data_IF_778885772044
#
_entry.id   IF_778885772044
#
_cell.length_a   1.000
_cell.length_b   1.000
_cell.length_c   1.000
_cell.angle_alpha   90.00
_cell.angle_beta   90.00
_cell.angle_gamma   90.00
#
_symmetry.space_group_name_H-M   'P 1'
#
loop_
_entity.id
_entity.type
_entity.pdbx_description
1 polymer ?
#
# COMPACT_ATOMS: atom_id res chain seq x y z
N UNK A 1 21.04 8.47 19.44
CA UNK A 1 20.88 9.99 18.70
C UNK A 1 20.47 9.62 17.51
N UNK A 2 19.10 9.57 16.64
CA UNK A 2 19.01 8.66 15.52
C UNK A 2 19.85 10.43 14.82
N UNK A 3 20.54 9.97 13.70
CA UNK A 3 21.11 11.20 13.01
C UNK A 3 19.54 11.55 11.89
N UNK A 4 19.98 13.08 11.68
CA UNK A 4 19.18 13.06 10.46
C UNK A 4 18.28 12.55 9.09
N UNK A 5 19.95 11.83 8.84
CA UNK A 5 19.15 10.98 7.68
C UNK A 5 18.50 9.78 8.08
N UNK A 6 18.93 9.17 9.00
CA UNK A 6 17.97 8.03 9.47
C UNK A 6 16.33 8.40 9.62
N UNK A 7 16.16 9.82 10.16
CA UNK A 7 14.95 9.84 9.74
C UNK A 7 14.20 10.03 8.48
N UNK A 8 15.30 10.99 7.36
CA UNK A 8 14.99 11.35 6.45
C UNK A 8 14.44 9.40 5.72
N UNK A 9 15.18 8.58 5.83
CA UNK A 9 15.05 7.49 5.45
C UNK A 9 13.98 6.69 5.49
N UNK A 10 13.70 6.78 7.09
CA UNK A 10 12.12 6.28 7.47
C UNK A 10 10.76 7.32 7.17
N UNK A 11 10.92 8.72 6.36
CA UNK A 11 10.04 9.44 6.01
C UNK A 11 9.77 8.78 4.69
N UNK A 12 11.00 8.53 3.84
CA UNK A 12 10.64 8.65 2.05
C UNK A 12 10.03 7.04 1.96
N UNK A 13 10.48 6.14 3.22
CA UNK A 13 9.85 4.90 2.99
C UNK A 13 8.54 4.66 3.53
N UNK A 14 7.62 5.96 4.44
CA UNK A 14 6.58 5.75 5.09
C UNK A 14 5.55 6.65 3.34
N UNK A 15 6.13 7.70 2.54
CA UNK A 15 5.50 8.38 1.87
C UNK A 15 5.90 7.45 0.30
N UNK A 16 6.34 6.75 0.19
CA UNK A 16 6.58 5.21 -0.36
C UNK A 16 5.53 4.56 -0.40
N UNK A 17 5.20 4.09 0.74
CA UNK A 17 4.00 2.76 1.14
C UNK A 17 2.90 3.59 1.42
N UNK A 18 2.67 4.97 1.53
CA UNK A 18 1.72 5.86 1.37
C UNK A 18 1.07 5.73 -0.34
N UNK A 19 1.99 6.32 -0.75
CA UNK A 19 1.77 6.65 -2.58
C UNK A 19 1.29 5.27 -2.82
N UNK A 20 1.92 3.97 -3.06
CA UNK A 20 1.34 2.70 -3.42
C UNK A 20 0.33 2.20 -2.72
N UNK A 21 -0.28 2.19 -1.41
CA UNK A 21 -1.33 2.18 -1.24
C UNK A 21 -2.60 3.24 -1.49
N UNK A 22 -2.25 4.26 -1.68
CA UNK A 22 -3.25 5.42 -2.10
C UNK A 22 -3.40 5.27 -3.87
N UNK A 23 -3.01 4.76 -4.82
CA UNK A 23 -2.83 4.31 -5.98
C UNK A 23 -3.67 2.88 -5.75
N UNK A 24 -3.37 1.50 -4.99
CA UNK A 24 -4.08 1.08 -5.00
C UNK A 24 -5.58 0.88 -4.84
N UNK A 25 -5.66 1.43 -4.01
CA UNK A 25 -7.20 2.24 -3.14
C UNK A 25 -7.91 3.10 -4.35
N UNK A 26 -7.03 3.75 -4.91
CA UNK A 26 -8.00 4.65 -6.37
C UNK A 26 -8.26 3.44 -7.33
N UNK A 27 -7.95 2.91 -7.58
CA UNK A 27 -7.74 1.56 -8.90
C UNK A 27 -8.57 0.97 -8.63
N UNK A 28 -8.59 0.07 -7.41
CA UNK A 28 -10.09 -0.65 -6.71
C UNK A 28 -11.08 0.28 -6.25
N UNK A 29 -11.22 1.34 -6.46
CA UNK A 29 -12.37 2.07 -5.71
C UNK A 29 -13.32 2.12 -7.83
N UNK A 30 -11.85 3.13 -7.88
CA UNK A 30 -12.40 3.11 -9.87
C UNK A 30 -12.98 1.87 -10.39
N UNK A 31 -12.01 0.69 -10.21
CA UNK A 31 -12.78 -0.70 -11.36
C UNK A 31 -14.13 -1.23 -9.92
N UNK A 32 -14.49 -1.28 -8.42
CA UNK A 32 -15.61 -1.60 -8.03
C UNK A 32 -16.91 -0.41 -8.52
N UNK A 33 -16.51 0.58 -8.87
CA UNK A 33 -17.40 1.80 -9.42
C UNK A 33 -17.62 1.20 -11.04
N UNK A 34 -17.00 0.93 -11.80
CA UNK A 34 -17.26 0.81 -13.31
C UNK A 34 -17.69 -0.70 -13.27
N UNK A 35 -17.85 -1.65 -12.76
CA UNK A 35 -17.94 -3.03 -12.67
C UNK A 35 -19.17 -3.37 -11.85
N UNK A 36 -19.90 -3.08 -10.71
CA UNK A 36 -20.55 -2.91 -9.52
C UNK A 36 -20.21 -3.98 -9.03
N UNK A 37 -18.90 -4.34 -8.65
CA UNK A 37 -18.79 -5.69 -8.10
C UNK A 37 -19.33 -5.68 -6.55
N UNK A 38 -19.49 -6.65 -6.21
CA UNK A 38 -19.98 -7.63 -5.07
C UNK A 38 -18.86 -6.66 -3.58
N UNK A 39 -19.55 -6.34 -2.56
CA UNK A 39 -18.84 -5.55 -1.60
C UNK A 39 -17.82 -6.09 -0.89
N UNK A 40 -18.01 -7.74 -0.83
CA UNK A 40 -17.05 -8.69 -0.40
C UNK A 40 -15.63 -8.68 -1.25
N UNK A 41 -15.80 -8.49 -2.39
CA UNK A 41 -14.49 -8.78 -3.65
C UNK A 41 -13.74 -7.28 -3.21
N UNK A 42 -13.95 -6.02 -3.28
CA UNK A 42 -13.48 -5.11 -2.84
C UNK A 42 -12.62 -5.28 -1.75
N UNK A 43 -13.37 -5.79 -0.74
CA UNK A 43 -12.49 -5.92 0.86
C UNK A 43 -11.38 -6.98 0.51
N UNK A 44 -11.78 -8.29 -0.28
CA UNK A 44 -11.15 -8.59 -0.66
C UNK A 44 -9.56 -8.67 -0.76
N UNK A 45 -9.78 -7.52 -1.93
CA UNK A 45 -8.53 -7.28 -3.21
C UNK A 45 -7.81 -6.02 -2.39
N UNK A 46 -8.48 -5.53 -1.31
CA UNK A 46 -8.07 -4.17 -0.24
C UNK A 46 -7.03 -4.85 0.60
N UNK A 47 -7.25 -6.05 1.36
CA UNK A 47 -6.66 -6.41 2.42
C UNK A 47 -5.43 -7.31 1.69
N UNK A 48 -5.43 -7.92 0.30
CA UNK A 48 -4.95 -8.80 -0.58
C UNK A 48 -3.64 -8.15 -0.98
N UNK A 49 -3.71 -6.76 -1.59
CA UNK A 49 -3.02 -5.93 -1.95
C UNK A 49 -2.32 -5.34 -0.69
N UNK A 50 -2.60 -5.05 0.21
CA UNK A 50 -1.88 -4.47 1.39
C UNK A 50 -0.74 -6.10 1.88
N UNK A 51 -1.19 -6.64 1.95
CA UNK A 51 -0.55 -7.88 2.48
C UNK A 51 0.54 -8.49 1.47
N UNK A 52 0.47 -8.53 0.02
CA UNK A 52 1.27 -8.32 -0.82
C UNK A 52 2.31 -7.29 -0.88
N UNK A 53 2.00 -6.12 -0.95
CA UNK A 53 2.51 -5.04 -0.38
C UNK A 53 3.63 -5.04 1.14
N UNK A 54 2.90 -5.31 1.63
CA UNK A 54 4.03 -5.91 2.70
C UNK A 54 5.02 -7.08 2.88
N UNK A 55 4.06 -8.33 1.58
CA UNK A 55 5.59 -9.12 1.70
C UNK A 55 6.71 -8.59 0.67
N UNK A 56 6.54 -8.15 0.11
CA UNK A 56 7.61 -7.28 -0.78
C UNK A 56 8.54 -6.03 -0.04
N UNK A 57 7.66 -5.52 0.63
CA UNK A 57 8.74 -4.71 1.68
C UNK A 57 9.32 -5.44 2.56
N UNK A 58 8.84 -6.47 3.07
CA UNK A 58 9.44 -6.91 4.32
C UNK A 58 10.98 -7.76 3.54
N UNK A 59 10.63 -8.11 2.55
CA UNK A 59 12.01 -8.79 1.68
C UNK A 59 12.75 -8.42 1.46
N UNK A 60 12.74 -6.81 1.47
CA UNK A 60 13.94 -5.69 1.48
C UNK A 60 14.45 -5.27 3.26
N UNK A 61 14.35 -6.10 3.94
CA UNK A 61 14.85 -5.97 5.20
C UNK A 61 16.17 -6.95 5.29
N UNK A 62 16.41 -8.21 4.28
CA UNK A 62 17.52 -9.15 4.42
C UNK A 62 19.02 -8.48 3.31
#
# INVERSE_FOLDING_TARGET
>A
MGTTSDVLGVVRRVLADLLVVTVWVAFLTLAALATAWPRSVFYALLVGGIAAWVEITADQKD
#
